data_IF_442147652620
#
_entry.id   IF_442147652620
#
_cell.length_a   1.000
_cell.length_b   1.000
_cell.length_c   1.000
_cell.angle_alpha   90.00
_cell.angle_beta   90.00
_cell.angle_gamma   90.00
#
_symmetry.space_group_name_H-M   'P 1'
#
loop_
_entity.id
_entity.type
_entity.pdbx_description
1 polymer ?
#
# COMPACT_ATOMS: atom_id res chain seq x y z
N UNK A 1 6.92 11.99 22.06
CA UNK A 1 7.30 12.96 21.01
C UNK A 1 6.83 12.28 19.83
N UNK A 2 5.85 13.47 19.27
CA UNK A 2 4.73 13.44 17.93
C UNK A 2 5.88 13.06 17.02
N UNK A 3 5.78 12.16 16.05
CA UNK A 3 6.59 11.69 14.76
C UNK A 3 6.00 12.12 14.33
N UNK A 4 6.08 13.65 13.68
CA UNK A 4 5.56 14.33 12.65
C UNK A 4 5.79 13.33 10.92
N UNK A 5 5.45 11.84 11.09
CA UNK A 5 5.53 11.51 9.85
C UNK A 5 4.30 12.11 9.21
N UNK A 6 4.14 12.93 7.67
CA UNK A 6 3.17 13.58 7.00
C UNK A 6 2.88 12.21 6.53
N UNK A 7 2.52 11.24 7.01
CA UNK A 7 2.14 9.67 6.40
C UNK A 7 1.23 9.29 7.64
N UNK A 8 1.15 9.38 8.37
CA UNK A 8 0.51 8.78 9.77
C UNK A 8 -1.21 8.84 9.56
N UNK A 9 -1.50 10.16 9.44
CA UNK A 9 -2.95 10.17 9.04
C UNK A 9 -3.59 9.89 7.58
N UNK A 10 -2.96 9.20 6.43
CA UNK A 10 -2.79 8.32 5.26
C UNK A 10 -3.43 9.25 3.98
N UNK A 11 -2.88 10.74 4.35
CA UNK A 11 -3.21 11.76 3.17
C UNK A 11 -2.26 11.87 2.19
N UNK A 12 -3.26 11.45 0.87
CA UNK A 12 -2.80 11.32 -0.05
C UNK A 12 -1.62 10.09 -0.87
N UNK A 13 -1.81 8.88 0.13
CA UNK A 13 -1.57 7.58 0.37
C UNK A 13 -2.31 6.62 -0.75
N UNK A 14 -1.95 6.29 -1.33
CA UNK A 14 -2.56 5.26 -2.29
C UNK A 14 -1.65 3.90 -2.12
N UNK A 15 -2.11 2.68 -1.95
CA UNK A 15 -1.86 1.47 -2.00
C UNK A 15 -2.06 0.67 -2.86
N UNK A 16 -1.38 -0.48 -2.88
CA UNK A 16 -1.02 -1.26 -3.95
C UNK A 16 -0.61 -3.24 -3.51
N UNK A 17 -1.66 -3.56 -4.48
CA UNK A 17 -1.91 -5.18 -4.21
C UNK A 17 -1.17 -5.76 -5.58
N UNK A 18 0.05 -6.04 -5.11
CA UNK A 18 0.98 -6.75 -6.02
C UNK A 18 0.85 -8.27 -6.31
N UNK A 19 0.22 -9.13 -7.00
CA UNK A 19 0.74 -10.34 -6.99
C UNK A 19 1.80 -10.93 -7.63
N UNK A 20 2.76 -11.77 -7.52
CA UNK A 20 3.87 -12.01 -8.25
C UNK A 20 3.78 -13.29 -8.71
N UNK A 21 4.19 -14.03 -9.67
CA UNK A 21 3.79 -15.37 -10.12
C UNK A 21 5.28 -16.14 -10.29
N UNK A 22 5.21 -17.43 -10.24
CA UNK A 22 6.26 -17.77 -10.48
C UNK A 22 7.62 -17.59 -10.97
N UNK A 23 7.53 -16.73 -11.64
CA UNK A 23 8.86 -16.22 -12.86
C UNK A 23 9.10 -14.54 -12.27
N UNK A 24 8.28 -14.08 -11.45
CA UNK A 24 8.61 -12.92 -10.32
C UNK A 24 8.04 -11.54 -11.58
N UNK A 25 6.87 -12.20 -12.26
CA UNK A 25 6.29 -11.35 -13.58
C UNK A 25 4.67 -11.14 -12.54
N UNK A 26 4.40 -9.69 -12.49
CA UNK A 26 3.55 -9.07 -11.81
C UNK A 26 2.38 -9.92 -12.96
N UNK A 27 1.59 -10.61 -11.89
CA UNK A 27 0.37 -11.52 -12.16
C UNK A 27 -0.88 -10.49 -11.95
N UNK A 28 -1.13 -9.74 -11.48
CA UNK A 28 -2.09 -8.69 -10.97
C UNK A 28 -1.66 -7.36 -10.34
N UNK A 29 -1.96 -6.17 -10.63
CA UNK A 29 -1.18 -5.09 -9.59
C UNK A 29 -3.34 -4.11 -9.29
N UNK A 30 -3.36 -4.04 -8.21
CA UNK A 30 -4.90 -3.39 -8.01
C UNK A 30 -4.07 -2.06 -7.00
N UNK A 31 -4.38 -1.08 -7.66
CA UNK A 31 -4.63 0.51 -7.07
C UNK A 31 -5.84 0.57 -6.05
N UNK A 32 -5.48 0.61 -4.76
CA UNK A 32 -6.53 1.07 -3.54
C UNK A 32 -6.55 2.45 -3.52
N UNK A 33 -7.78 2.88 -3.36
CA UNK A 33 -8.15 4.40 -2.98
C UNK A 33 -7.77 3.79 -1.08
N UNK A 34 -8.17 5.78 -0.78
CA UNK A 34 -8.43 5.61 0.74
C UNK A 34 -8.58 5.04 1.47
N UNK A 35 -10.22 5.07 1.26
CA UNK A 35 -11.09 4.15 2.12
C UNK A 35 -10.43 2.78 2.71
N UNK A 36 -10.39 2.28 1.36
CA UNK A 36 -9.86 0.77 1.12
C UNK A 36 -8.46 0.79 2.21
N UNK A 37 -7.83 1.80 1.80
CA UNK A 37 -6.37 1.58 2.56
C UNK A 37 -6.71 1.67 4.13
N UNK A 38 -7.80 2.60 4.55
CA UNK A 38 -8.33 2.21 5.67
C UNK A 38 -8.51 1.56 6.53
N UNK A 39 -9.40 0.82 5.90
CA UNK A 39 -10.10 -0.66 6.20
C UNK A 39 -8.80 -1.66 5.82
N UNK A 40 -8.28 -1.90 5.03
CA UNK A 40 -7.05 -3.38 5.13
C UNK A 40 -6.03 -2.41 6.04
N UNK A 41 -5.41 -1.53 6.29
CA UNK A 41 -4.34 -1.09 7.14
C UNK A 41 -4.48 -1.74 8.55
N UNK A 42 -5.53 -1.80 8.92
CA UNK A 42 -5.72 -2.29 10.55
C UNK A 42 -5.93 -3.52 10.55
N UNK A 43 -5.70 -4.66 9.16
CA UNK A 43 -5.73 -5.95 9.69
C UNK A 43 -4.06 -6.37 9.58
N UNK A 44 -2.95 -5.43 9.74
CA UNK A 44 -1.31 -5.49 9.72
C UNK A 44 -0.95 -5.48 11.02
N UNK A 45 -0.13 -6.06 11.90
CA UNK A 45 0.23 -5.66 12.81
C UNK A 45 1.56 -4.48 12.77
N UNK A 46 0.91 -3.19 12.22
CA UNK A 46 2.68 -2.16 11.44
C UNK A 46 2.51 -0.90 12.80
N UNK A 47 1.39 -0.70 13.08
CA UNK A 47 1.61 1.04 14.03
C UNK A 47 1.19 1.64 12.70
N UNK A 48 1.23 2.91 13.01
CA UNK A 48 0.64 3.81 11.89
C UNK A 48 2.15 4.17 10.78
N UNK A 49 3.16 4.67 10.99
CA UNK A 49 4.34 4.93 10.54
C UNK A 49 5.20 3.78 9.56
N UNK A 50 5.20 2.63 9.60
CA UNK A 50 6.13 1.66 9.24
C UNK A 50 5.46 1.57 7.41
N UNK A 51 4.53 1.56 7.03
CA UNK A 51 3.99 1.44 5.53
C UNK A 51 4.34 2.21 4.25
N UNK A 52 4.89 3.53 4.04
CA UNK A 52 5.91 3.78 3.69
C UNK A 52 7.33 3.42 3.33
N UNK A 53 7.81 3.13 4.50
CA UNK A 53 8.87 2.63 4.68
C UNK A 53 9.53 1.21 4.83
N UNK A 54 8.82 0.63 5.02
CA UNK A 54 8.89 -1.30 4.92
C UNK A 54 8.82 -1.67 2.98
N UNK A 55 8.39 -0.56 2.27
CA UNK A 55 7.98 -0.73 0.94
C UNK A 55 7.12 -1.82 0.58
N UNK A 56 6.94 -3.20 0.98
CA UNK A 56 5.99 -3.88 0.29
C UNK A 56 6.35 -4.83 1.71
N UNK A 57 4.44 -5.30 1.57
CA UNK A 57 3.97 -6.29 3.16
C UNK A 57 3.60 -7.69 2.73
N UNK A 58 4.17 -8.77 2.97
CA UNK A 58 3.21 -9.70 2.02
C UNK A 58 1.98 -9.94 2.80
N UNK A 59 0.89 -10.23 1.80
CA UNK A 59 -0.22 -10.62 1.70
C UNK A 59 -0.60 -12.14 2.42
N UNK A 60 -0.74 -12.73 3.19
CA UNK A 60 -0.95 -14.29 4.17
C UNK A 60 -2.44 -14.75 3.52
N UNK A 61 -2.59 -15.89 2.75
CA UNK A 61 -3.68 -16.55 2.84
C UNK A 61 -5.08 -16.12 3.50
N UNK A 62 -4.33 -16.06 5.37
CA UNK A 62 -5.73 -15.40 6.29
C UNK A 62 -5.89 -14.17 6.03
N UNK A 63 -5.55 -13.67 5.50
CA UNK A 63 -6.11 -12.18 5.33
C UNK A 63 -6.70 -11.93 3.86
N UNK A 64 -6.89 -12.55 3.00
CA UNK A 64 -7.83 -12.81 1.66
C UNK A 64 -9.16 -12.50 1.94
N UNK A 65 -9.49 -13.03 2.76
CA UNK A 65 -11.08 -13.17 3.01
C UNK A 65 -11.58 -11.47 2.97
N UNK A 66 -10.36 -11.00 3.97
CA UNK A 66 -10.88 -9.50 4.71
C UNK A 66 -10.65 -8.67 3.18
N UNK A 67 -9.62 -8.77 2.76
CA UNK A 67 -9.18 -7.92 1.30
C UNK A 67 -10.10 -7.94 0.23
N UNK A 68 -10.47 -9.47 0.30
CA UNK A 68 -11.67 -9.33 -0.80
C UNK A 68 -12.99 -8.73 -0.42
N UNK A 69 -13.44 -8.51 0.78
CA UNK A 69 -14.61 -7.86 1.42
C UNK A 69 -14.54 -6.08 1.17
N UNK A 70 -13.20 -5.89 1.54
CA UNK A 70 -12.73 -4.30 1.67
C UNK A 70 -12.83 -3.78 -0.31
N UNK A 71 -12.18 -4.70 -0.82
CA UNK A 71 -12.12 -5.06 -2.58
C UNK A 71 -12.94 -5.45 -3.08
N UNK A 72 -14.02 -4.77 -3.00
CA UNK A 72 -15.04 -5.67 -4.45
C UNK A 72 -14.35 -6.06 -6.12
N UNK A 73 -14.87 -7.55 -6.36
CA UNK A 73 -14.08 -7.59 -7.54
C UNK A 73 -12.48 -8.51 -7.34
N UNK A 74 -11.77 -8.05 -5.96
CA UNK A 74 -10.33 -8.44 -5.78
C UNK A 74 -10.85 -10.15 -5.72
N UNK A 75 -10.20 -11.22 -6.89
CA UNK A 75 -9.84 -12.70 -6.34
C UNK A 75 -8.12 -12.84 -6.52
N UNK A 76 -8.25 -13.70 -5.56
CA UNK A 76 -6.60 -13.96 -5.31
C UNK A 76 -6.86 -15.08 -5.92
N UNK A 77 -5.47 -15.76 -6.66
CA UNK A 77 -4.42 -16.79 -7.42
C UNK A 77 -4.01 -17.80 -6.11
N UNK A 78 -3.91 -18.82 -6.52
CA UNK A 78 -3.33 -19.89 -5.40
C UNK A 78 -1.88 -19.59 -5.14
N UNK A 79 -1.29 -19.26 -6.50
CA UNK A 79 0.43 -19.84 -6.91
C UNK A 79 0.83 -18.13 -6.69
N UNK A 80 0.10 -17.40 -6.38
CA UNK A 80 0.81 -15.97 -6.80
C UNK A 80 1.16 -15.64 -5.21
N UNK A 81 1.92 -14.94 -5.02
CA UNK A 81 2.78 -14.16 -3.93
C UNK A 81 2.14 -12.46 -3.95
N UNK A 82 1.48 -12.22 -3.10
CA UNK A 82 0.68 -11.37 -2.78
C UNK A 82 1.38 -10.14 -1.88
N UNK A 83 1.71 -8.98 -2.05
CA UNK A 83 2.52 -7.92 -1.43
C UNK A 83 1.56 -6.21 -1.63
N UNK A 84 1.49 -6.00 -0.34
CA UNK A 84 1.00 -5.02 -0.10
C UNK A 84 2.16 -3.58 -0.20
N UNK A 85 2.04 -2.90 -0.88
CA UNK A 85 2.96 -1.57 -1.08
C UNK A 85 2.10 -0.77 -0.79
N UNK A 86 2.84 0.73 -0.23
CA UNK A 86 2.32 2.33 -0.51
C UNK A 86 2.76 3.06 -1.06
N UNK A 87 2.54 3.88 -2.02
CA UNK A 87 2.67 4.84 -2.63
C UNK A 87 2.12 6.25 -2.06
N UNK A 88 2.70 7.35 -2.21
CA UNK A 88 2.91 8.57 -2.45
C UNK A 88 1.57 9.48 -3.71
N UNK A 89 0.94 9.79 -3.19
CA UNK A 89 0.00 9.98 -4.83
C UNK A 89 0.18 11.82 -4.74
N UNK A 90 0.88 12.26 -5.66
CA UNK A 90 1.46 13.96 -5.92
C UNK A 90 0.81 14.42 -6.46
N UNK A 91 0.37 15.79 -6.24
CA UNK A 91 -0.62 16.70 -6.56
C UNK A 91 -0.62 16.61 -8.30
N UNK A 92 0.57 16.56 -9.29
CA UNK A 92 0.67 16.25 -10.41
C UNK A 92 0.18 15.33 -10.93
N UNK A 93 -0.09 14.16 -10.38
CA UNK A 93 -0.93 13.25 -10.51
C UNK A 93 -0.05 11.72 -10.70
N UNK A 94 1.16 12.05 -10.16
CA UNK A 94 2.80 11.00 -10.12
C UNK A 94 2.49 10.16 -9.22
N UNK A 95 3.04 8.88 -9.24
CA UNK A 95 3.47 8.15 -7.61
C UNK A 95 5.22 8.37 -7.09
N UNK A 96 4.90 8.26 -5.96
CA UNK A 96 6.13 8.17 -5.40
C UNK A 96 6.24 7.40 -4.45
N UNK A 97 7.42 6.37 -4.61
CA UNK A 97 7.83 5.38 -3.31
C UNK A 97 8.94 5.69 -2.83
N UNK A 98 9.50 5.48 -1.45
CA UNK A 98 10.78 5.71 -0.86
C UNK A 98 11.18 4.54 -1.70
N UNK A 99 12.91 5.14 -2.50
CA UNK A 99 13.89 4.08 -2.91
C UNK A 99 15.64 4.94 -1.79
N UNK A 100 16.28 4.11 -1.97
CA UNK A 100 17.55 4.25 -1.81
C UNK A 100 18.38 5.63 -2.30
N UNK A 101 18.34 6.25 -1.77
CA UNK A 101 19.07 7.85 -2.44
C UNK A 101 18.09 8.77 -3.00
N UNK A 102 16.64 8.60 -3.02
CA UNK A 102 15.60 9.15 -3.48
C UNK A 102 15.45 9.98 -2.33
N UNK A 103 15.17 11.47 -2.67
CA UNK A 103 14.86 12.52 -1.50
C UNK A 103 13.00 12.64 -1.52
N UNK A 104 12.96 12.77 -0.48
CA UNK A 104 11.04 12.92 -0.34
C UNK A 104 10.92 14.31 -1.18
N UNK A 105 9.56 14.22 -1.69
CA UNK A 105 9.09 15.14 -2.64
C UNK A 105 8.31 16.02 -1.64
N UNK A 106 8.21 16.56 -0.41
CA UNK A 106 7.84 17.65 0.68
C UNK A 106 6.72 16.84 1.15
N UNK A 107 6.42 17.78 2.10
CA UNK A 107 5.05 17.92 2.77
C UNK A 107 4.06 17.86 1.38
N UNK A 108 2.82 17.02 1.37
CA UNK A 108 1.96 17.41 0.06
C UNK A 108 0.66 18.36 1.10
N UNK A 109 -0.08 18.95 0.89
CA UNK A 109 -0.84 19.78 0.97
C UNK A 109 -1.94 19.17 1.72
N UNK A 110 -2.98 19.31 2.31
CA UNK A 110 -4.09 18.84 3.10
C UNK A 110 -5.16 19.35 1.47
N UNK A 111 -5.99 18.55 1.23
CA UNK A 111 -7.06 18.70 0.21
C UNK A 111 -7.76 20.33 0.77
#
# INVERSE_FOLDING_TARGET
MSSDYPFADGYNLVWDLTGFGADEEIAQSLSLDRDQFLEIRHLFVLGDDPWMVAGEYHVGPSIWPHLCRAVPGLVFQRDVDYFLGARQALPDGRFWRPAPGATSPGPVPPP
#
